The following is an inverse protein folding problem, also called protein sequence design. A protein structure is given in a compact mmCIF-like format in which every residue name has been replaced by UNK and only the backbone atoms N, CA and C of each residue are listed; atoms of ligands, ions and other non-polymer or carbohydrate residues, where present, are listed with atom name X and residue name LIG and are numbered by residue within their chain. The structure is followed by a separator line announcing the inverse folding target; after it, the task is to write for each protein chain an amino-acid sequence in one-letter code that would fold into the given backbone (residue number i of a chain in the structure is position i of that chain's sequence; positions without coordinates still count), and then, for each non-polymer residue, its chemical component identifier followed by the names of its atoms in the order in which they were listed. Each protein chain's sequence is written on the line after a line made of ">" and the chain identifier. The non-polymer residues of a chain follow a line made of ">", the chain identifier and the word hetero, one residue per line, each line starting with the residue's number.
data_IF_112976141967
#
_entry.id   IF_112976141967
#
_cell.length_a   1.000
_cell.length_b   1.000
_cell.length_c   1.000
_cell.angle_alpha   90.00
_cell.angle_beta   90.00
_cell.angle_gamma   90.00
#
_symmetry.space_group_name_H-M   'P 1'
#
loop_
_entity.id
_entity.type
_entity.pdbx_description
1 polymer ?
#
# COMPACT_ATOMS: atom_id res chain seq x y z
N UNK A 1 -23.30 7.59 15.63
CA UNK A 1 -22.96 8.79 14.90
C UNK A 1 -21.91 8.11 13.60
N UNK A 2 -22.03 9.19 12.56
CA UNK A 2 -20.63 8.62 11.18
C UNK A 2 -20.08 9.57 11.10
N UNK A 3 -19.06 9.96 11.90
CA UNK A 3 -17.45 11.22 11.77
C UNK A 3 -16.95 11.43 10.70
N UNK A 4 -16.73 12.29 9.78
CA UNK A 4 -16.45 12.68 8.44
C UNK A 4 -15.24 14.22 9.21
N UNK A 5 -14.64 14.36 8.19
CA UNK A 5 -13.68 15.57 8.61
C UNK A 5 -13.23 15.96 6.82
N UNK A 6 -13.15 17.33 6.85
CA UNK A 6 -12.99 18.07 5.61
C UNK A 6 -11.41 18.57 5.43
N UNK A 7 -10.84 18.42 4.18
CA UNK A 7 -9.43 19.20 4.13
C UNK A 7 -9.30 20.49 4.75
N UNK A 8 -10.11 21.46 4.19
CA UNK A 8 -10.15 22.30 3.88
C UNK A 8 -9.98 23.14 5.49
N UNK A 9 -11.33 22.34 6.14
CA UNK A 9 -11.45 22.64 7.74
C UNK A 9 -9.81 22.30 8.99
N UNK A 10 -9.29 21.21 8.24
CA UNK A 10 -8.11 20.39 8.84
C UNK A 10 -7.32 21.53 8.71
N UNK A 11 -6.67 21.54 7.32
CA UNK A 11 -6.08 23.27 7.21
C UNK A 11 -6.19 24.29 8.00
N UNK A 12 -7.56 25.09 7.92
CA UNK A 12 -7.68 26.21 8.54
C UNK A 12 -7.77 26.11 10.21
N UNK A 13 -7.76 24.76 10.63
CA UNK A 13 -7.57 24.13 12.09
C UNK A 13 -5.95 24.10 12.42
N UNK A 14 -5.01 23.88 11.43
CA UNK A 14 -3.95 23.90 11.67
C UNK A 14 -3.17 24.92 11.26
N UNK A 15 -3.71 25.77 10.80
CA UNK A 15 -2.94 27.81 10.73
C UNK A 15 -3.65 28.13 11.68
N UNK A 16 -4.68 28.26 12.46
CA UNK A 16 -5.29 28.47 13.85
C UNK A 16 -4.01 28.15 15.32
N UNK A 17 -3.79 26.92 14.87
CA UNK A 17 -3.00 26.04 15.71
C UNK A 17 -1.17 26.36 15.95
N UNK A 18 -1.34 27.47 14.44
CA UNK A 18 0.33 27.55 14.11
C UNK A 18 0.99 27.13 13.92
N UNK A 19 0.54 25.61 13.34
CA UNK A 19 1.59 24.22 12.43
C UNK A 19 1.48 24.90 11.10
N UNK A 20 2.34 24.41 10.94
CA UNK A 20 3.63 24.84 9.15
C UNK A 20 2.26 23.95 8.10
N UNK A 21 2.15 24.31 7.31
CA UNK A 21 1.14 23.91 5.83
C UNK A 21 2.44 23.27 5.18
N UNK A 22 3.84 23.74 4.96
CA UNK A 22 4.72 22.97 4.21
C UNK A 22 4.92 21.55 4.13
N UNK A 23 4.25 21.00 3.58
CA UNK A 23 5.05 19.27 3.09
C UNK A 23 6.38 19.26 3.19
N UNK A 24 7.11 17.69 3.32
CA UNK A 24 8.23 17.24 3.10
C UNK A 24 8.29 16.98 1.16
N UNK A 25 9.18 16.46 0.77
CA UNK A 25 8.80 15.99 -0.74
C UNK A 25 8.84 14.67 -0.54
N UNK A 26 8.34 13.80 -1.20
CA UNK A 26 7.85 12.06 -1.22
C UNK A 26 9.40 11.47 -1.33
N UNK A 27 9.78 10.37 -0.51
CA UNK A 27 10.58 9.71 -0.56
C UNK A 27 10.90 8.93 -1.61
N UNK A 28 9.57 8.27 -2.22
CA UNK A 28 9.51 7.55 -3.38
C UNK A 28 10.24 8.26 -4.76
N UNK A 29 10.86 7.10 -5.75
CA UNK A 29 11.38 7.48 -6.20
C UNK A 29 10.16 6.99 -7.76
N UNK A 30 10.41 8.15 -8.65
CA UNK A 30 9.40 7.46 -9.82
C UNK A 30 9.11 7.35 -10.98
N UNK A 31 9.31 6.26 -11.84
CA UNK A 31 9.87 6.24 -13.41
C UNK A 31 7.70 6.20 -14.18
N UNK A 32 7.89 6.50 -15.52
CA UNK A 32 7.37 6.21 -16.22
C UNK A 32 6.13 4.86 -16.35
N UNK A 33 5.29 4.26 -16.54
CA UNK A 33 4.57 2.99 -16.73
C UNK A 33 5.41 2.75 -17.78
N UNK A 34 5.53 1.41 -17.63
CA UNK A 34 6.18 0.36 -18.45
C UNK A 34 4.76 0.23 -19.55
N UNK A 35 5.52 -0.34 -21.21
CA UNK A 35 4.89 -0.37 -22.69
C UNK A 35 3.66 -1.96 -21.93
N UNK A 36 2.39 -1.81 -22.62
CA UNK A 36 1.71 -2.55 -22.24
C UNK A 36 2.33 -3.87 -22.88
N UNK A 37 2.97 -4.76 -21.83
CA UNK A 37 3.27 -6.27 -22.47
C UNK A 37 2.33 -7.34 -21.39
N UNK A 38 2.17 -8.45 -22.43
CA UNK A 38 1.39 -9.71 -21.81
C UNK A 38 0.27 -9.72 -22.82
N UNK A 39 -0.36 -11.21 -23.25
CA UNK A 39 -1.36 -12.08 -23.13
C UNK A 39 -2.19 -12.76 -21.87
N UNK A 40 -1.58 -12.86 -20.96
CA UNK A 40 -1.79 -14.12 -20.03
C UNK A 40 -2.93 -12.89 -19.13
N UNK A 41 -3.23 -13.87 -18.07
CA UNK A 41 -4.34 -13.93 -16.48
C UNK A 41 -4.12 -12.37 -16.13
N UNK A 42 -4.51 -11.73 -15.86
CA UNK A 42 -4.57 -10.45 -15.39
C UNK A 42 -3.24 -11.03 -13.85
N UNK A 43 -2.61 -10.11 -13.22
CA UNK A 43 -2.19 -10.30 -12.06
C UNK A 43 -3.17 -10.45 -10.98
N UNK A 44 -3.27 -11.05 -10.03
CA UNK A 44 -4.12 -10.88 -9.15
C UNK A 44 -3.74 -11.19 -7.53
N UNK A 45 -3.33 -9.94 -7.15
CA UNK A 45 -2.87 -9.84 -5.30
C UNK A 45 -3.84 -9.82 -4.71
N UNK A 46 -3.67 -10.88 -3.34
CA UNK A 46 -4.61 -10.92 -2.00
C UNK A 46 -3.87 -10.68 -1.25
N UNK A 47 -4.20 -9.99 -0.31
CA UNK A 47 -3.71 -9.61 0.97
C UNK A 47 -4.72 -10.14 1.97
N UNK A 48 -4.63 -10.82 3.27
CA UNK A 48 -5.21 -11.58 3.85
C UNK A 48 -4.84 -10.65 5.59
N UNK A 49 -6.10 -10.33 6.18
CA UNK A 49 -5.48 -9.54 7.05
C UNK A 49 -6.04 -10.17 8.41
N UNK A 50 -6.97 -11.27 8.45
CA UNK A 50 -7.72 -11.69 9.38
C UNK A 50 -8.83 -12.60 8.90
N UNK A 51 -9.95 -12.27 8.71
CA UNK A 51 -10.52 -13.15 8.40
C UNK A 51 -11.75 -12.59 6.39
N UNK A 52 -12.30 -13.43 5.49
CA UNK A 52 -12.87 -13.31 4.54
C UNK A 52 -13.11 -11.74 4.38
N UNK A 53 -14.16 -11.52 5.52
CA UNK A 53 -14.47 -10.07 5.00
C UNK A 53 -13.42 -8.53 4.69
N UNK A 54 -12.43 -8.85 5.34
CA UNK A 54 -11.36 -8.07 5.62
C UNK A 54 -10.33 -8.57 4.55
N UNK A 55 -10.28 -9.11 3.85
CA UNK A 55 -10.00 -9.79 2.49
C UNK A 55 -9.60 -8.26 1.70
N UNK A 56 -8.32 -7.75 1.41
CA UNK A 56 -7.64 -6.81 0.31
C UNK A 56 -7.19 -7.65 -0.75
N UNK A 57 -8.03 -7.47 -2.05
CA UNK A 57 -7.48 -8.03 -3.35
C UNK A 57 -7.70 -6.69 -4.75
N UNK A 58 -6.40 -6.80 -5.12
CA UNK A 58 -6.13 -6.26 -6.56
C UNK A 58 -5.85 -7.22 -7.73
N UNK A 59 -7.09 -6.13 -8.66
CA UNK A 59 -6.49 -7.11 -9.67
C UNK A 59 -6.24 -6.18 -11.02
N UNK A 60 -5.31 -6.44 -11.67
CA UNK A 60 -4.31 -5.64 -12.64
C UNK A 60 -5.52 -5.43 -13.80
N UNK A 61 -5.52 -4.07 -14.20
CA UNK A 61 -6.07 -3.93 -15.37
C UNK A 61 -5.08 -3.28 -16.53
N UNK A 62 -4.88 -4.28 -17.26
CA UNK A 62 -3.93 -3.80 -18.58
C UNK A 62 -4.71 -2.56 -19.24
N UNK A 63 -5.41 -2.07 -19.44
CA UNK A 63 -5.80 -1.18 -20.38
C UNK A 63 -5.44 0.73 -19.66
N UNK A 64 -5.49 0.59 -17.82
CA UNK A 64 -4.97 1.28 -17.31
C UNK A 64 -4.38 1.83 -16.52
N UNK A 65 -3.43 0.46 -16.98
CA UNK A 65 -2.12 -0.06 -16.30
C UNK A 65 -1.95 0.31 -14.78
N UNK A 66 -2.75 -0.41 -13.98
CA UNK A 66 -3.69 -0.50 -12.46
C UNK A 66 -4.29 -1.18 -11.79
N UNK A 67 -4.26 -1.29 -10.62
CA UNK A 67 -4.76 -2.19 -9.91
C UNK A 67 -5.91 -1.86 -9.39
N UNK A 68 -6.79 -2.73 -9.74
CA UNK A 68 -8.27 -2.33 -8.99
C UNK A 68 -8.47 -2.93 -7.73
N UNK A 69 -9.30 -2.34 -6.81
CA UNK A 69 -8.93 -2.76 -4.95
C UNK A 69 -10.42 -3.13 -5.00
N UNK A 70 -10.33 -4.29 -4.64
CA UNK A 70 -11.89 -4.74 -3.73
C UNK A 70 -11.72 -5.25 -2.05
N UNK A 71 -12.36 -5.42 -1.53
CA UNK A 71 -12.74 -5.50 -0.07
C UNK A 71 -13.94 -6.31 -0.27
N UNK A 72 -13.66 -7.42 0.69
CA UNK A 72 -14.61 -9.05 0.96
C UNK A 72 -15.23 -9.08 -0.46
N UNK A 73 -14.77 -9.37 -1.44
CA UNK A 73 -15.09 -10.06 -2.77
C UNK A 73 -15.75 -8.68 -3.33
N UNK A 74 -16.13 -7.09 -3.03
CA UNK A 74 -16.79 -6.46 -3.51
C UNK A 74 -15.97 -5.13 -4.02
N UNK A 75 -15.96 -4.60 -5.31
CA UNK A 75 -15.23 -3.56 -5.90
C UNK A 75 -15.05 -2.49 -4.63
N UNK A 76 -13.66 -1.98 -4.26
CA UNK A 76 -13.79 -1.08 -2.77
C UNK A 76 -14.70 0.23 -3.98
N UNK A 77 -15.34 0.76 -3.56
CA UNK A 77 -15.78 2.04 -4.39
C UNK A 77 -15.97 3.29 -3.40
N UNK A 78 -15.26 4.44 -3.89
CA UNK A 78 -15.11 5.92 -3.09
C UNK A 78 -16.39 6.22 -3.27
N UNK A 79 -16.92 6.70 -2.42
CA UNK A 79 -18.58 6.72 -1.39
C UNK A 79 -18.61 8.21 -2.47
N UNK A 80 -17.71 9.16 -2.66
CA UNK A 80 -17.98 10.73 -3.05
C UNK A 80 -18.14 10.99 -4.28
N UNK A 81 -17.34 9.84 -5.02
CA UNK A 81 -16.93 10.13 -6.40
C UNK A 81 -17.92 9.06 -7.45
N UNK A 82 -18.53 7.45 -6.48
CA UNK A 82 -19.00 6.83 -7.06
C UNK A 82 -17.82 5.35 -7.81
N UNK A 83 -16.79 5.86 -7.95
CA UNK A 83 -15.54 5.72 -9.28
C UNK A 83 -15.02 4.28 -7.92
N UNK A 84 -14.56 2.95 -8.37
CA UNK A 84 -13.76 1.84 -7.58
C UNK A 84 -12.55 2.37 -7.62
N UNK A 85 -11.67 2.52 -6.53
CA UNK A 85 -10.07 2.51 -6.54
C UNK A 85 -9.68 1.86 -7.06
N UNK A 86 -8.61 2.63 -7.63
CA UNK A 86 -7.62 2.10 -8.48
C UNK A 86 -6.45 2.57 -7.98
N UNK A 87 -5.04 1.69 -7.93
CA UNK A 87 -3.96 2.32 -8.11
C UNK A 87 -2.60 1.79 -9.02
N UNK A 88 -1.76 2.38 -8.68
CA UNK A 88 -0.49 2.02 -9.29
C UNK A 88 0.37 1.23 -9.10
N UNK A 89 0.31 1.39 -7.69
CA UNK A 89 1.57 0.70 -6.93
C UNK A 89 1.21 -0.21 -5.97
N UNK A 90 1.16 -1.63 -5.75
CA UNK A 90 0.40 -1.85 -4.26
C UNK A 90 2.22 -2.52 -3.74
N UNK A 91 2.09 -2.06 -2.32
CA UNK A 91 3.54 -2.47 -1.64
C UNK A 91 2.72 -3.24 -0.59
N UNK A 92 3.75 -4.76 -0.24
CA UNK A 92 3.14 -5.64 0.95
C UNK A 92 4.45 -5.30 1.42
N UNK A 93 4.64 -4.63 3.15
CA UNK A 93 5.50 -4.81 3.61
C UNK A 93 5.02 -5.89 5.07
N UNK A 94 6.34 -7.05 5.23
CA UNK A 94 6.13 -7.77 6.25
C UNK A 94 6.77 -6.94 7.40
N UNK A 95 6.17 -7.04 8.81
CA UNK A 95 6.81 -6.29 9.72
C UNK A 95 6.32 -7.09 10.90
N UNK A 96 6.55 -6.65 11.88
CA UNK A 96 6.25 -7.33 13.56
C UNK A 96 5.00 -6.35 13.83
N UNK A 97 3.74 -7.36 13.78
CA UNK A 97 1.92 -7.03 14.44
C UNK A 97 2.06 -7.82 15.41
N UNK A 98 1.89 -6.95 17.06
CA UNK A 98 2.01 -8.29 18.38
C UNK A 98 0.86 -7.61 18.83
N UNK A 99 0.32 -8.19 19.62
CA UNK A 99 -1.04 -7.70 20.68
C UNK A 99 0.35 -7.42 21.73
N UNK A 100 0.25 -6.13 22.25
CA UNK A 100 0.31 -5.05 23.30
C UNK A 100 -0.69 -5.49 24.49
N UNK A 101 -1.33 -6.51 24.64
CA UNK A 101 -2.25 -6.68 25.75
C UNK A 101 -3.06 -6.17 26.48
N UNK A 102 -4.01 -6.66 27.16
CA UNK A 102 -5.04 -5.68 27.88
C UNK A 102 -6.56 -6.50 26.62
N UNK A 103 -8.15 -5.66 27.45
CA UNK A 103 -8.70 -5.51 26.50
C UNK A 103 -8.72 -4.31 26.22
N UNK A 104 -9.23 -4.30 24.67
CA UNK A 104 -9.88 -5.23 23.90
C UNK A 104 -8.78 -5.81 22.39
N UNK A 105 -7.62 -5.89 23.25
CA UNK A 105 -6.46 -6.72 22.73
C UNK A 105 -5.79 -6.16 21.23
N UNK A 106 -5.57 -4.48 21.44
CA UNK A 106 -4.74 -3.74 20.41
C UNK A 106 -3.91 -4.46 20.00
N UNK A 107 -2.97 -4.03 19.00
CA UNK A 107 -2.06 -4.25 18.42
C UNK A 107 -0.86 -3.54 18.40
N UNK A 108 0.29 -3.65 18.04
CA UNK A 108 1.42 -2.82 17.77
C UNK A 108 2.00 -2.99 16.58
N UNK A 109 1.96 -2.23 15.48
CA UNK A 109 2.87 -2.82 14.56
C UNK A 109 4.12 -2.13 14.06
N UNK A 110 4.98 -2.56 14.12
CA UNK A 110 6.49 -1.78 14.05
C UNK A 110 6.74 -1.07 12.74
N UNK A 111 7.12 0.38 13.10
CA UNK A 111 7.21 0.76 11.42
C UNK A 111 8.30 1.22 11.22
N UNK A 112 9.70 0.74 12.13
CA UNK A 112 11.21 0.98 12.16
C UNK A 112 11.84 -0.53 11.90
N UNK A 113 13.23 -0.15 11.95
CA UNK A 113 13.88 -1.53 11.56
C UNK A 113 13.69 -1.48 9.79
N UNK A 114 14.31 -2.86 9.58
CA UNK A 114 13.80 -3.64 8.08
C UNK A 114 13.12 -4.45 8.04
N UNK A 115 12.86 -5.33 6.73
CA UNK A 115 12.06 -6.57 7.10
C UNK A 115 12.08 -6.82 5.46
N UNK A 116 11.28 -7.63 5.30
CA UNK A 116 10.99 -7.72 3.36
C UNK A 116 9.69 -7.11 3.09
N UNK A 117 9.48 -6.66 1.88
CA UNK A 117 8.68 -6.27 1.11
C UNK A 117 8.52 -7.17 -0.12
N UNK A 118 7.38 -6.69 -0.63
CA UNK A 118 6.90 -7.15 -2.02
C UNK A 118 6.04 -5.51 -2.70
N UNK A 119 6.41 -5.58 -4.01
CA UNK A 119 6.09 -4.55 -4.72
C UNK A 119 5.09 -5.04 -6.57
N UNK A 120 4.27 -4.48 -6.64
CA UNK A 120 3.69 -4.82 -7.62
C UNK A 120 3.23 -3.11 -8.69
N UNK A 121 3.52 -3.43 -9.54
CA UNK A 121 3.47 -2.47 -10.68
C UNK A 121 3.70 -2.89 -12.34
N UNK A 122 3.07 -2.31 -12.85
CA UNK A 122 3.12 -2.89 -14.07
C UNK A 122 2.80 -4.40 -14.59
N UNK A 123 1.75 -5.15 -13.37
CA UNK A 123 1.47 -6.04 -13.90
C UNK A 123 2.40 -6.96 -13.33
N UNK A 124 3.26 -6.73 -12.46
CA UNK A 124 4.43 -7.91 -12.11
C UNK A 124 4.89 -7.28 -10.82
N UNK A 125 5.09 -8.50 -9.86
CA UNK A 125 5.80 -8.77 -8.89
C UNK A 125 7.12 -9.25 -8.91
N UNK A 126 7.55 -8.20 -7.77
CA UNK A 126 9.25 -8.22 -7.46
C UNK A 126 9.15 -8.42 -5.92
N UNK A 127 10.44 -9.05 -5.60
CA UNK A 127 10.84 -8.68 -3.88
C UNK A 127 11.84 -8.17 -3.79
N UNK A 128 11.52 -7.65 -2.20
CA UNK A 128 13.05 -7.19 -1.95
C UNK A 128 12.80 -6.66 -0.57
N UNK A 129 12.91 -5.33 -0.04
CA UNK A 129 13.45 -5.20 1.47
C UNK A 129 12.78 -3.69 1.71
N UNK A 130 12.43 -3.64 2.74
CA UNK A 130 11.96 -2.38 3.81
C UNK A 130 12.87 -1.48 4.29
N UNK A 131 13.55 -0.92 4.68
CA UNK A 131 14.03 -0.16 5.91
C UNK A 131 13.84 1.22 5.82
N UNK A 132 13.85 1.38 7.60
CA UNK A 132 13.35 2.77 8.46
C UNK A 132 13.71 3.30 9.31
N UNK A 133 15.24 3.88 9.90
CA UNK A 133 15.45 4.10 10.81
C UNK A 133 15.09 4.64 12.18
N UNK A 134 14.67 5.32 11.86
CA UNK A 134 13.84 6.53 13.06
C UNK A 134 12.46 6.69 12.45
N UNK A 135 11.03 7.09 13.57
CA UNK A 135 10.43 7.53 13.19
C UNK A 135 9.81 8.80 12.75
N UNK A 136 10.84 9.83 12.19
CA UNK A 136 11.00 10.77 11.79
C UNK A 136 11.70 10.56 9.98
N UNK A 137 12.48 9.53 9.82
CA UNK A 137 12.91 9.39 8.89
C UNK A 137 11.99 8.40 7.69
N UNK A 138 12.27 8.72 6.32
CA UNK A 138 11.58 7.87 5.37
C UNK A 138 11.32 6.27 5.50
N UNK A 139 10.87 5.71 4.64
CA UNK A 139 11.05 4.48 4.33
C UNK A 139 11.55 4.19 3.34
N UNK A 140 12.73 3.88 3.45
CA UNK A 140 13.52 3.10 2.00
C UNK A 140 12.77 1.73 1.56
N UNK A 141 12.55 1.64 0.09
CA UNK A 141 12.06 0.30 -0.86
C UNK A 141 13.05 -0.25 -1.38
N UNK A 142 13.61 -1.26 -1.63
CA UNK A 142 14.83 -1.65 -2.36
C UNK A 142 14.37 -2.74 -2.94
N UNK A 143 15.01 -2.97 -3.85
CA UNK A 143 14.95 -4.28 -4.41
C UNK A 143 15.33 -5.49 -4.82
N UNK A 144 15.57 -6.93 -5.00
CA UNK A 144 16.39 -7.87 -4.20
C UNK A 144 17.54 -7.40 -4.29
N UNK A 145 18.16 -6.54 -5.32
CA UNK A 145 19.47 -6.34 -5.73
C UNK A 145 20.19 -5.01 -4.74
N UNK A 146 19.10 -4.40 -3.85
CA UNK A 146 19.11 -3.34 -2.84
C UNK A 146 19.45 -2.32 -3.75
N UNK A 147 19.14 -1.96 -5.13
CA UNK A 147 18.57 -0.54 -5.43
C UNK A 147 17.38 0.25 -5.30
N UNK A 148 16.88 1.18 -4.99
CA UNK A 148 15.49 1.80 -4.86
C UNK A 148 14.49 1.22 -5.66
N UNK A 149 13.39 1.33 -5.53
CA UNK A 149 12.64 0.90 -6.04
C UNK A 149 12.01 2.49 -6.51
N UNK A 150 11.44 1.98 -8.01
CA UNK A 150 11.42 2.92 -9.18
C UNK A 150 9.84 2.74 -9.22
N UNK A 151 8.63 3.14 -8.52
CA UNK A 151 7.14 3.20 -8.62
C UNK A 151 6.62 3.91 -9.81
N UNK A 152 5.76 3.50 -10.32
CA UNK A 152 4.54 4.11 -11.45
C UNK A 152 4.20 5.41 -10.78
N UNK A 153 3.64 6.31 -11.46
CA UNK A 153 3.39 7.32 -11.25
C UNK A 153 1.89 7.66 -11.25
N UNK A 154 1.67 8.14 -9.27
CA UNK A 154 0.19 7.15 -8.92
C UNK A 154 0.11 6.96 -7.94
N UNK A 155 -1.24 6.53 -7.29
CA UNK A 155 -1.14 6.27 -6.05
C UNK A 155 -0.45 4.80 -6.09
N UNK A 156 -0.52 4.87 -4.61
CA UNK A 156 0.49 4.04 -4.10
C UNK A 156 -0.27 2.89 -2.70
N UNK A 157 -1.16 1.80 -2.74
CA UNK A 157 -1.38 1.13 -1.52
C UNK A 157 -0.61 0.26 -0.98
N UNK A 158 -0.04 0.86 0.59
CA UNK A 158 0.81 0.01 1.42
C UNK A 158 -0.38 -1.15 2.37
N UNK A 159 0.48 -2.13 2.26
CA UNK A 159 -0.36 -3.54 2.91
C UNK A 159 0.69 -3.69 4.44
N UNK A 160 0.77 -3.54 5.62
CA UNK A 160 1.14 -4.07 6.78
C UNK A 160 0.64 -5.30 7.07
N UNK A 161 1.36 -6.30 6.52
CA UNK A 161 1.32 -7.66 7.30
C UNK A 161 2.55 -8.32 8.22
N UNK A 162 1.78 -9.53 9.07
CA UNK A 162 2.79 -10.22 9.97
C UNK A 162 3.84 -11.24 9.11
N UNK A 163 3.49 -12.06 7.90
CA UNK A 163 3.83 -13.10 7.27
C UNK A 163 3.91 -12.38 5.75
N UNK A 164 4.65 -13.47 5.29
CA UNK A 164 4.62 -13.49 3.73
C UNK A 164 3.08 -14.96 3.46
N UNK A 165 2.77 -15.54 4.17
CA UNK A 165 1.66 -16.43 4.23
C UNK A 165 0.13 -15.41 4.13
N UNK A 166 0.51 -14.40 4.66
CA UNK A 166 -0.97 -13.04 4.48
C UNK A 166 -0.93 -12.77 3.08
N UNK A 167 0.19 -12.92 1.85
CA UNK A 167 0.08 -12.38 0.49
C UNK A 167 0.34 -13.72 -0.32
N UNK A 168 -0.55 -13.97 -1.35
CA UNK A 168 -0.99 -14.96 -2.19
C UNK A 168 -0.88 -13.39 -3.58
N UNK A 169 0.14 -14.06 -4.41
CA UNK A 169 -0.06 -13.17 -5.99
C UNK A 169 0.38 -13.99 -6.84
N UNK A 170 -0.34 -14.42 -8.21
CA UNK A 170 -0.13 -15.05 -9.64
C UNK A 170 1.37 -14.59 -9.68
N UNK A 171 1.56 -13.33 -9.78
CA UNK A 171 3.17 -12.92 -10.37
C UNK A 171 3.93 -12.93 -9.76
N UNK A 172 4.15 -14.00 -8.56
CA UNK A 172 5.07 -14.54 -8.02
C UNK A 172 5.00 -15.90 -7.71
N UNK A 173 4.02 -16.58 -8.55
CA UNK A 173 4.68 -18.27 -8.75
C UNK A 173 3.70 -18.71 -7.73
N UNK A 174 2.59 -18.02 -6.70
CA UNK A 174 2.00 -18.69 -5.70
C UNK A 174 0.73 -19.42 -6.51
#
# INVERSE_FOLDING_TARGET
>A
SNAYMNANKLRAFAENKGYSLSGGRSPFLFKEDAPEEGSGEPDTIVVNFSQPSFEAKFVYNLEGNDYLKYVAGNPHVDRETGEQIRVKNVIVQITDIVNVGGEPGHVAVRTTGEGQAFYFLDGKGISGTWRREGVDDPFAYLDQDGAPVKFNRGQIWVCFVPSKENLAATSLGD
#
